data_IF_369397270913
#
_entry.id   IF_369397270913
#
_cell.length_a   1.000
_cell.length_b   1.000
_cell.length_c   1.000
_cell.angle_alpha   90.00
_cell.angle_beta   90.00
_cell.angle_gamma   90.00
#
_symmetry.space_group_name_H-M   'P 1'
#
loop_
_entity.id
_entity.type
_entity.pdbx_description
1 polymer ?
#
# COMPACT_ATOMS: atom_id res chain seq x y z
N UNK A 1 20.83 -1.33 14.24
CA UNK A 1 19.93 -0.76 13.93
C UNK A 1 20.68 0.88 13.21
N UNK A 2 20.19 1.22 11.98
CA UNK A 2 20.62 2.15 11.72
C UNK A 2 19.74 3.04 11.88
N UNK A 3 19.71 3.86 13.15
CA UNK A 3 19.09 5.32 12.93
C UNK A 3 19.51 6.44 12.10
N UNK A 4 19.80 6.29 10.93
CA UNK A 4 20.22 7.44 9.76
C UNK A 4 19.71 8.68 10.74
N UNK A 5 20.04 9.24 11.53
CA UNK A 5 20.01 10.77 12.16
C UNK A 5 20.66 11.81 10.76
N UNK A 6 19.65 12.35 9.97
CA UNK A 6 19.82 13.27 9.15
C UNK A 6 20.62 14.44 10.25
N UNK A 7 22.08 15.01 10.14
CA UNK A 7 21.62 16.23 10.79
C UNK A 7 21.24 17.45 10.25
N UNK A 8 20.57 19.10 11.44
CA UNK A 8 20.45 18.57 12.71
C UNK A 8 19.18 18.73 12.99
N UNK A 9 18.01 17.68 12.17
CA UNK A 9 16.69 17.87 11.91
C UNK A 9 16.22 16.69 13.40
N UNK A 10 16.14 17.40 14.93
CA UNK A 10 15.50 16.54 15.65
C UNK A 10 14.42 16.42 15.33
N UNK A 11 13.58 16.23 13.92
CA UNK A 11 11.71 16.20 14.23
C UNK A 11 11.35 15.44 12.94
N UNK A 12 12.15 14.33 12.84
CA UNK A 12 11.88 13.50 11.75
C UNK A 12 13.26 12.25 12.05
N UNK A 13 12.70 10.69 11.98
CA UNK A 13 13.50 9.92 12.51
C UNK A 13 12.94 8.88 11.47
N UNK A 14 13.93 7.93 11.03
CA UNK A 14 14.11 7.14 9.89
C UNK A 14 13.73 5.55 10.27
N UNK A 15 12.96 5.04 10.02
CA UNK A 15 13.46 3.54 11.16
C UNK A 15 12.94 2.28 10.02
N UNK A 16 14.42 1.33 9.89
CA UNK A 16 13.80 0.47 8.93
C UNK A 16 14.15 -1.36 9.34
N UNK A 17 14.39 -0.78 11.16
CA UNK A 17 14.77 -2.24 12.20
C UNK A 17 13.10 -2.64 12.09
N UNK A 18 13.11 -4.26 11.83
CA UNK A 18 11.82 -4.56 12.20
C UNK A 18 11.36 -4.81 13.19
N UNK A 19 11.79 -5.18 14.54
CA UNK A 19 11.50 -4.86 15.86
C UNK A 19 11.68 -3.50 16.40
N UNK A 20 12.30 -2.43 16.12
CA UNK A 20 11.81 -1.16 16.37
C UNK A 20 10.51 -0.44 15.39
N UNK A 21 10.33 -0.98 14.75
CA UNK A 21 8.96 -0.58 13.92
C UNK A 21 7.54 -1.13 14.30
N UNK A 22 7.75 -2.47 14.96
CA UNK A 22 6.55 -2.86 16.05
C UNK A 22 7.22 -2.15 17.36
N UNK A 23 7.81 -2.13 18.19
CA UNK A 23 7.78 -1.50 19.46
C UNK A 23 6.82 -0.03 19.21
N UNK A 24 7.73 0.67 18.48
CA UNK A 24 6.79 1.68 17.69
C UNK A 24 5.43 2.16 17.42
N UNK A 25 4.85 1.09 16.74
CA UNK A 25 3.48 0.85 16.24
C UNK A 25 2.79 0.52 17.64
N UNK A 26 3.17 -0.59 18.31
CA UNK A 26 2.63 -0.59 19.50
C UNK A 26 2.38 0.50 20.73
N UNK A 27 3.31 1.09 20.55
CA UNK A 27 3.78 2.75 21.35
C UNK A 27 2.17 3.36 21.99
N UNK A 28 1.63 3.68 22.55
CA UNK A 28 0.23 4.45 22.46
C UNK A 28 0.29 5.83 22.72
N UNK A 29 1.65 6.68 22.41
CA UNK A 29 2.07 7.74 22.23
C UNK A 29 2.66 7.88 20.50
N UNK A 30 2.55 6.76 20.25
CA UNK A 30 2.44 7.23 18.26
C UNK A 30 1.64 6.91 17.95
N UNK A 31 1.41 7.58 17.05
CA UNK A 31 0.04 7.55 16.13
C UNK A 31 -0.17 7.95 15.41
N UNK A 32 -1.44 8.24 14.18
CA UNK A 32 -1.30 9.28 12.90
C UNK A 32 -2.50 10.05 13.28
N UNK A 33 -2.63 11.11 14.50
CA UNK A 33 -3.48 12.13 14.82
C UNK A 33 -2.71 13.16 13.89
N UNK A 34 -1.77 13.19 13.45
CA UNK A 34 -0.67 14.33 12.98
C UNK A 34 -1.30 15.91 12.80
N UNK A 35 -0.49 16.40 14.22
CA UNK A 35 -0.97 18.03 14.49
C UNK A 35 0.66 18.58 13.68
N UNK A 36 -0.13 19.33 13.59
CA UNK A 36 0.82 20.98 13.10
C UNK A 36 1.41 21.94 13.50
N UNK A 37 2.55 21.58 14.37
CA UNK A 37 3.84 22.49 15.23
C UNK A 37 4.52 23.22 14.91
N UNK A 38 6.47 22.60 14.60
CA UNK A 38 6.81 22.62 14.02
C UNK A 38 6.85 23.29 12.72
N UNK A 39 7.61 24.50 11.70
CA UNK A 39 7.65 24.79 10.10
C UNK A 39 7.93 24.06 9.72
N UNK A 40 8.77 23.04 9.29
CA UNK A 40 9.34 22.35 8.70
C UNK A 40 8.58 20.92 8.55
N UNK A 41 8.01 20.45 9.68
CA UNK A 41 7.19 19.25 9.85
C UNK A 41 6.00 19.33 9.50
N UNK A 42 5.47 21.15 9.66
CA UNK A 42 3.98 21.38 8.81
C UNK A 42 4.68 22.20 7.71
N UNK A 43 4.69 21.72 6.75
CA UNK A 43 4.63 21.82 5.70
C UNK A 43 4.82 20.45 4.63
N UNK A 44 5.75 19.39 5.64
CA UNK A 44 5.66 18.24 5.02
C UNK A 44 4.45 17.10 5.36
N UNK A 45 3.66 17.33 6.47
CA UNK A 45 2.68 16.87 7.17
C UNK A 45 1.47 17.49 6.70
N UNK A 46 1.64 18.85 6.00
CA UNK A 46 0.30 19.50 5.27
C UNK A 46 0.21 18.88 4.15
N UNK A 47 1.43 18.72 3.21
CA UNK A 47 1.23 18.33 2.18
C UNK A 47 0.66 16.88 2.02
N UNK A 48 1.68 16.12 3.27
CA UNK A 48 1.10 14.32 3.05
C UNK A 48 -0.39 14.49 3.26
N UNK A 49 -0.72 15.22 4.38
CA UNK A 49 -2.71 15.50 4.39
C UNK A 49 -3.22 15.64 3.62
N UNK A 50 -2.81 16.87 2.36
CA UNK A 50 -3.35 17.36 1.58
C UNK A 50 -3.82 16.40 0.74
N UNK A 51 -2.45 15.33 0.38
CA UNK A 51 -1.97 14.55 -0.44
C UNK A 51 -2.97 12.92 -0.30
N UNK A 52 -2.93 12.98 1.02
CA UNK A 52 -3.65 11.57 1.88
C UNK A 52 -4.92 11.75 2.22
N UNK A 53 -5.66 13.01 1.13
CA UNK A 53 -6.94 13.35 1.43
C UNK A 53 -7.83 13.60 0.19
N UNK A 54 -9.23 12.78 0.43
CA UNK A 54 -10.57 13.38 -0.88
C UNK A 54 -11.52 14.75 -0.17
N UNK A 55 -11.41 15.38 -1.07
CA UNK A 55 -13.31 16.02 -0.47
C UNK A 55 -12.82 16.40 1.33
N UNK A 56 -11.93 17.05 1.71
CA UNK A 56 -11.42 17.30 3.44
C UNK A 56 -11.26 15.82 3.99
N UNK A 57 -11.65 14.62 3.31
CA UNK A 57 -11.84 13.50 4.74
C UNK A 57 -10.36 13.13 4.16
N UNK A 58 -9.62 12.12 5.03
CA UNK A 58 -8.29 11.38 5.00
C UNK A 58 -8.48 9.99 4.70
N UNK A 59 -7.59 9.52 3.92
CA UNK A 59 -7.82 7.98 3.28
C UNK A 59 -7.36 7.11 5.12
N UNK A 60 -7.95 6.19 4.58
CA UNK A 60 -8.07 5.10 6.44
C UNK A 60 -6.25 4.78 6.62
N UNK A 61 -5.40 4.89 6.23
CA UNK A 61 -4.42 4.45 7.07
C UNK A 61 -3.51 6.13 7.54
N UNK A 62 -4.36 7.00 7.17
CA UNK A 62 -3.94 8.36 7.70
C UNK A 62 -5.10 8.43 8.80
N UNK A 63 -5.35 7.38 9.55
CA UNK A 63 -6.32 8.00 10.45
C UNK A 63 -5.83 7.31 11.70
N UNK A 64 -6.34 8.35 13.19
CA UNK A 64 -5.62 8.04 14.24
C UNK A 64 -6.21 6.24 14.24
N UNK A 65 -5.03 6.04 15.84
CA UNK A 65 -5.29 4.58 16.20
C UNK A 65 -6.46 4.44 17.02
N UNK A 66 -7.14 5.65 17.85
CA UNK A 66 -8.67 5.65 18.35
C UNK A 66 -9.47 6.13 17.48
N UNK A 67 -9.25 6.10 16.18
CA UNK A 67 -10.93 6.92 15.09
C UNK A 67 -11.74 5.11 14.88
N UNK A 68 -12.73 5.55 15.80
CA UNK A 68 -14.33 4.56 16.34
C UNK A 68 -14.52 4.71 14.41
N UNK A 69 -14.71 5.49 13.63
CA UNK A 69 -14.83 5.08 12.35
C UNK A 69 -14.31 4.31 11.50
N UNK A 70 -12.99 4.59 11.67
CA UNK A 70 -11.25 4.04 11.03
C UNK A 70 -12.06 2.09 11.45
N UNK A 71 -11.66 2.03 12.54
CA UNK A 71 -11.89 0.74 13.44
C UNK A 71 -13.15 -0.70 13.14
N UNK A 72 -14.21 0.76 12.76
CA UNK A 72 -15.77 -0.01 12.49
C UNK A 72 -15.51 -0.38 10.75
N UNK A 73 -14.97 0.52 10.20
CA UNK A 73 -14.75 -0.08 8.52
C UNK A 73 -13.84 -0.87 8.36
N UNK A 74 -12.83 -1.22 9.45
CA UNK A 74 -11.59 -1.86 9.15
C UNK A 74 -12.04 -2.76 9.05
N UNK A 75 -13.03 -3.57 10.83
CA UNK A 75 -13.15 -4.63 10.77
C UNK A 75 -14.02 -5.61 9.60
N UNK A 76 -15.57 -4.47 9.74
CA UNK A 76 -16.16 -4.58 8.34
C UNK A 76 -15.26 -4.90 7.12
N UNK A 77 -14.27 -4.06 6.52
CA UNK A 77 -13.63 -4.38 5.01
C UNK A 77 -12.77 -5.64 5.42
N UNK A 78 -12.11 -5.65 6.57
CA UNK A 78 -11.32 -7.50 6.91
C UNK A 78 -12.17 -8.68 6.65
N UNK A 79 -13.28 -8.38 7.23
CA UNK A 79 -14.71 -9.72 7.17
C UNK A 79 -15.06 -10.17 5.92
N UNK A 80 -14.97 -9.24 5.17
CA UNK A 80 -15.76 -8.94 3.84
C UNK A 80 -14.50 -9.53 2.94
N UNK A 81 -13.19 -9.34 3.15
CA UNK A 81 -11.63 -9.59 2.40
C UNK A 81 -11.51 -11.24 3.01
N UNK A 82 -11.87 -11.55 3.86
CA UNK A 82 -11.37 -12.84 4.38
C UNK A 82 -12.61 -14.18 3.59
N UNK A 83 -13.69 -13.19 4.15
CA UNK A 83 -15.16 -13.99 3.13
C UNK A 83 -14.79 -14.21 2.27
N UNK A 84 -13.90 -14.36 0.77
CA UNK A 84 -13.84 -13.81 -0.41
C UNK A 84 -12.13 -14.81 -0.57
N UNK A 85 -11.61 -14.67 0.46
CA UNK A 85 -10.08 -15.02 0.17
C UNK A 85 -10.11 -16.47 0.03
N UNK A 86 -10.71 -17.23 0.31
CA UNK A 86 -10.44 -18.85 0.37
C UNK A 86 -10.94 -18.78 -1.55
N UNK A 87 -12.12 -18.86 -2.29
CA UNK A 87 -12.72 -18.52 -3.40
C UNK A 87 -11.36 -18.14 -4.57
N UNK A 88 -10.76 -16.71 -3.98
CA UNK A 88 -10.04 -16.21 -4.83
C UNK A 88 -8.61 -17.48 -4.86
N UNK A 89 -8.11 -18.01 -3.61
CA UNK A 89 -7.40 -18.77 -3.88
C UNK A 89 -7.05 -19.88 -4.39
N UNK A 90 -8.25 -20.64 -4.98
CA UNK A 90 -8.85 -21.47 -6.34
C UNK A 90 -8.41 -20.99 -7.20
N UNK A 91 -8.10 -19.86 -7.37
CA UNK A 91 -7.88 -19.09 -9.11
C UNK A 91 -8.98 -19.12 -9.50
N UNK A 92 -9.99 -18.37 -9.52
CA UNK A 92 -11.23 -17.86 -10.00
C UNK A 92 -11.24 -17.26 -11.94
N UNK A 93 -12.27 -17.70 -12.13
CA UNK A 93 -11.67 -17.25 -14.27
C UNK A 93 -11.35 -15.96 -14.15
N UNK A 94 -12.09 -14.68 -13.14
CA UNK A 94 -11.29 -13.63 -13.08
C UNK A 94 -10.19 -13.01 -13.14
N UNK A 95 -8.90 -14.14 -12.58
CA UNK A 95 -7.80 -13.88 -12.26
C UNK A 95 -6.86 -14.44 -13.53
N UNK A 96 -7.57 -14.77 -14.44
CA UNK A 96 -7.14 -15.63 -16.15
C UNK A 96 -6.25 -14.33 -16.74
N UNK A 97 -7.53 -13.41 -16.97
CA UNK A 97 -5.90 -12.42 -17.89
C UNK A 97 -5.19 -11.78 -17.57
N UNK A 98 -5.02 -12.25 -15.70
CA UNK A 98 -3.62 -11.78 -15.36
C UNK A 98 -2.70 -12.84 -15.22
N UNK A 99 -2.88 -13.96 -15.43
CA UNK A 99 -2.12 -15.15 -15.61
C UNK A 99 -1.49 -15.16 -17.32
N UNK A 100 -2.47 -15.01 -17.95
CA UNK A 100 -1.99 -14.74 -19.59
C UNK A 100 -1.29 -13.74 -19.40
N UNK A 101 -1.43 -12.71 -19.18
CA UNK A 101 -0.04 -11.77 -18.74
C UNK A 101 1.17 -12.37 -18.27
N UNK A 102 1.20 -13.06 -17.33
CA UNK A 102 2.34 -13.43 -16.84
C UNK A 102 2.96 -14.34 -17.83
N UNK A 103 2.28 -15.40 -18.53
CA UNK A 103 2.69 -16.09 -19.74
C UNK A 103 2.80 -15.51 -20.85
N UNK A 104 2.94 -14.77 -21.06
CA UNK A 104 3.40 -13.58 -22.01
C UNK A 104 2.75 -13.71 -23.50
N UNK A 105 1.29 -13.91 -22.68
CA UNK A 105 0.19 -14.18 -24.18
C UNK A 105 -0.88 -13.22 -24.41
N UNK A 106 -0.58 -12.20 -23.03
CA UNK A 106 -1.39 -10.86 -23.35
C UNK A 106 -0.57 -9.42 -22.92
N UNK A 107 0.23 -9.13 -23.74
CA UNK A 107 1.62 -8.11 -23.25
C UNK A 107 0.43 -6.84 -23.96
N UNK A 108 -0.11 -6.41 -24.01
CA UNK A 108 -0.59 -5.39 -24.74
C UNK A 108 -1.07 -4.31 -23.73
N UNK A 109 -1.54 -4.93 -22.23
CA UNK A 109 -1.78 -3.99 -21.03
C UNK A 109 -0.96 -4.06 -20.10
N UNK A 110 -0.41 -3.00 -19.33
CA UNK A 110 -0.17 -2.39 -18.01
C UNK A 110 -0.74 -3.49 -17.19
N UNK A 111 0.24 -4.29 -16.45
CA UNK A 111 -0.14 -4.94 -14.85
C UNK A 111 -1.02 -4.50 -14.13
N UNK A 112 -0.80 -2.88 -13.59
CA UNK A 112 -1.20 -2.12 -13.09
C UNK A 112 -3.03 -2.20 -13.41
N UNK A 113 -3.65 -2.35 -14.49
CA UNK A 113 -4.95 -2.10 -15.13
C UNK A 113 -5.18 -2.92 -14.63
N UNK A 114 -4.69 -4.56 -14.37
CA UNK A 114 -5.32 -5.94 -14.05
C UNK A 114 -5.43 -5.98 -12.78
N UNK A 115 -4.29 -5.36 -11.87
CA UNK A 115 -4.64 -5.14 -10.57
C UNK A 115 -5.35 -4.31 -9.84
N UNK A 116 -5.58 -2.99 -10.94
CA UNK A 116 -6.77 -2.02 -10.52
C UNK A 116 -8.25 -2.91 -10.90
N UNK A 117 -8.51 -3.47 -11.93
CA UNK A 117 -9.65 -4.52 -12.17
C UNK A 117 -9.64 -5.56 -11.29
N UNK A 118 -8.99 -6.08 -10.90
CA UNK A 118 -9.13 -7.09 -9.68
C UNK A 118 -9.91 -6.61 -8.37
N UNK A 119 -8.91 -5.19 -7.84
CA UNK A 119 -9.37 -4.82 -6.88
C UNK A 119 -10.38 -3.91 -6.46
N UNK A 120 -10.64 -3.44 -7.74
CA UNK A 120 -12.27 -2.41 -8.10
C UNK A 120 -13.53 -3.02 -8.20
N UNK A 121 -13.14 -4.19 -9.12
CA UNK A 121 -14.34 -5.28 -8.61
C UNK A 121 -14.77 -5.47 -7.36
N UNK A 122 -13.78 -5.52 -6.56
CA UNK A 122 -14.19 -6.55 -5.00
C UNK A 122 -14.79 -5.20 -4.84
N UNK A 123 -15.21 -4.06 -4.74
CA UNK A 123 -15.98 -2.98 -4.29
C UNK A 123 -17.12 -2.63 -4.92
N UNK A 124 -16.62 -2.68 -6.40
CA UNK A 124 -17.78 -2.33 -7.26
C UNK A 124 -18.10 -3.48 -8.32
N UNK A 125 -18.70 -4.72 -8.18
CA UNK A 125 -18.59 -5.44 -9.59
C UNK A 125 -19.32 -5.10 -11.18
N UNK A 126 -18.96 -3.89 -11.42
CA UNK A 126 -19.28 -3.07 -12.16
C UNK A 126 -18.27 -2.39 -13.24
N UNK A 127 -17.16 -2.22 -11.92
CA UNK A 127 -15.73 -1.59 -12.39
C UNK A 127 -15.10 -2.43 -13.13
N UNK A 128 -14.62 -0.96 -13.98
CA UNK A 128 -14.04 -1.55 -15.25
C UNK A 128 -12.36 -0.30 -14.98
N UNK A 129 -11.67 -1.25 -14.97
CA UNK A 129 -10.01 -0.66 -15.16
C UNK A 129 -9.82 -0.17 -16.32
N UNK A 130 -9.27 0.98 -16.70
CA UNK A 130 -8.98 1.81 -18.21
C UNK A 130 -7.42 2.45 -18.06
N UNK A 131 -6.87 2.44 -18.63
CA UNK A 131 -5.43 3.14 -19.50
C UNK A 131 -5.37 4.71 -18.04
N UNK A 132 -6.52 5.28 -18.27
CA UNK A 132 -6.93 6.32 -17.45
C UNK A 132 -6.92 6.25 -16.21
N UNK A 133 -7.50 5.47 -15.33
CA UNK A 133 -7.84 5.13 -14.48
C UNK A 133 -6.17 4.34 -13.46
N UNK A 134 -6.02 3.70 -14.86
CA UNK A 134 -4.30 3.85 -14.32
C UNK A 134 -3.09 4.73 -14.27
N UNK A 135 -3.31 5.95 -15.16
CA UNK A 135 -2.45 7.11 -15.14
C UNK A 135 -2.90 7.69 -14.02
N UNK A 136 -4.37 7.60 -13.57
CA UNK A 136 -4.31 8.49 -12.26
C UNK A 136 -3.95 7.94 -10.93
N UNK A 137 -3.81 6.66 -11.34
CA UNK A 137 -3.37 6.25 -10.27
C UNK A 137 -1.51 6.55 -10.08
N UNK A 138 -1.13 6.16 -11.06
CA UNK A 138 0.63 6.62 -11.02
C UNK A 138 0.46 7.91 -10.72
N UNK A 139 -0.11 8.86 -10.85
CA UNK A 139 0.01 10.67 -11.15
C UNK A 139 -0.23 10.25 -9.31
N UNK A 140 -1.46 10.09 -8.51
CA UNK A 140 -1.61 9.99 -7.20
C UNK A 140 -0.66 9.46 -6.78
N UNK A 141 -0.45 8.48 -7.17
CA UNK A 141 0.96 7.84 -5.84
C UNK A 141 2.37 9.01 -5.96
N UNK A 142 2.42 8.95 -7.28
CA UNK A 142 3.92 10.17 -7.49
C UNK A 142 3.46 11.13 -6.93
N UNK A 143 2.45 12.00 -7.11
CA UNK A 143 2.09 13.05 -5.39
C UNK A 143 2.18 13.36 -4.31
N UNK A 144 1.26 11.73 -3.74
CA UNK A 144 1.83 11.25 -2.67
C UNK A 144 3.97 10.82 -2.05
N UNK A 145 4.45 10.70 -2.88
CA UNK A 145 5.82 10.47 -2.58
C UNK A 145 6.67 11.00 -2.93
N UNK A 146 6.72 12.21 -3.98
CA UNK A 146 7.63 13.08 -4.77
C UNK A 146 8.41 13.58 -3.90
N UNK A 147 9.88 13.38 -3.44
CA UNK A 147 10.43 14.56 -3.02
C UNK A 147 10.88 15.66 -3.87
N UNK A 148 10.66 15.29 -5.18
CA UNK A 148 10.68 16.65 -6.35
C UNK A 148 9.85 17.91 -5.91
N UNK A 149 10.19 19.02 -5.34
CA UNK A 149 9.37 19.68 -5.14
C UNK A 149 9.25 21.04 -6.16
N UNK A 150 9.39 20.70 -7.53
CA UNK A 150 9.83 21.26 -8.43
C UNK A 150 8.24 20.52 -9.02
N UNK A 151 8.43 19.48 -9.21
CA UNK A 151 7.46 18.52 -10.16
C UNK A 151 6.43 18.45 -9.05
N UNK A 152 6.44 18.61 -7.72
CA UNK A 152 5.23 18.76 -7.35
C UNK A 152 4.30 20.26 -7.39
N UNK A 153 5.49 21.27 -7.65
CA UNK A 153 4.70 22.74 -7.74
C UNK A 153 3.97 22.32 -9.11
N UNK A 154 4.99 21.98 -10.02
CA UNK A 154 4.58 22.33 -11.25
C UNK A 154 2.66 21.44 -11.32
N UNK A 155 2.53 20.26 -10.76
CA UNK A 155 2.08 19.70 -10.85
C UNK A 155 0.12 20.01 -10.05
N UNK A 156 0.91 21.25 -8.83
CA UNK A 156 -0.21 21.69 -7.91
C UNK A 156 -0.90 23.05 -9.11
N UNK A 157 0.18 23.34 -9.96
CA UNK A 157 -0.45 24.73 -10.91
C UNK A 157 -1.28 23.94 -11.68
N UNK A 158 -0.47 22.62 -12.40
CA UNK A 158 -1.59 21.98 -13.20
C UNK A 158 -2.47 21.51 -12.84
N UNK A 159 -3.25 21.46 -11.58
CA UNK A 159 -4.23 20.43 -11.08
C UNK A 159 -4.49 19.16 -11.34
N UNK A 160 -2.87 18.42 -11.62
CA UNK A 160 -2.79 17.08 -11.96
C UNK A 160 -2.92 15.89 -11.28
N UNK A 161 -2.60 16.09 -10.02
CA UNK A 161 -3.20 15.21 -8.76
C UNK A 161 -4.74 15.71 -8.84
N UNK A 162 -5.24 16.92 -8.40
CA UNK A 162 -6.82 16.87 -8.36
C UNK A 162 -7.22 16.14 -9.17
N UNK A 163 -7.46 16.44 -10.35
CA UNK A 163 -8.04 15.47 -11.37
C UNK A 163 -7.65 14.11 -11.33
N UNK A 164 -6.39 13.78 -11.14
CA UNK A 164 -6.19 12.33 -11.22
C UNK A 164 -7.12 11.95 -10.05
N UNK A 165 -7.13 12.15 -8.89
CA UNK A 165 -8.08 12.03 -7.46
C UNK A 165 -9.49 12.07 -7.83
N UNK A 166 -10.30 13.15 -8.66
CA UNK A 166 -11.89 13.24 -9.13
C UNK A 166 -11.72 11.85 -10.36
N UNK A 167 -10.87 11.57 -11.07
CA UNK A 167 -10.66 10.64 -11.93
C UNK A 167 -11.31 9.10 -11.01
N UNK A 168 -10.29 9.16 -10.05
CA UNK A 168 -10.56 7.79 -9.24
C UNK A 168 -11.44 7.73 -8.49
N UNK A 169 -12.22 8.77 -8.02
CA UNK A 169 -13.19 9.28 -7.23
C UNK A 169 -14.42 8.68 -7.83
N UNK A 170 -14.58 9.04 -8.81
CA UNK A 170 -15.80 9.21 -9.99
C UNK A 170 -15.60 7.55 -10.40
N UNK A 171 -15.11 6.68 -10.50
CA UNK A 171 -14.72 5.33 -11.24
C UNK A 171 -14.81 4.59 -9.56
N UNK A 172 -15.06 5.33 -8.74
CA UNK A 172 -14.91 4.06 -7.34
C UNK A 172 -16.43 5.07 -6.92
N UNK A 173 -17.73 5.91 -7.68
CA UNK A 173 -18.89 5.79 -6.77
C UNK A 173 -18.99 6.84 -5.47
N UNK A 174 -17.36 7.38 -5.34
CA UNK A 174 -16.85 8.20 -4.42
C UNK A 174 -16.87 7.46 -3.35
N UNK A 175 -16.97 6.37 -3.27
CA UNK A 175 -15.71 5.22 -1.93
C UNK A 175 -14.39 5.29 -1.78
N UNK A 176 -13.83 6.55 -0.63
CA UNK A 176 -12.77 6.59 -0.11
C UNK A 176 -11.56 5.37 0.24
N UNK A 177 -12.51 4.04 0.32
CA UNK A 177 -11.81 2.93 0.44
C UNK A 177 -11.42 2.70 -0.74
N UNK A 178 -12.42 2.39 -1.73
CA UNK A 178 -12.22 1.63 -2.92
C UNK A 178 -11.07 2.59 -3.74
N UNK A 179 -11.41 4.04 -3.45
CA UNK A 179 -10.13 5.23 -3.94
C UNK A 179 -8.95 4.51 -3.51
N UNK A 180 -8.63 4.63 -2.26
CA UNK A 180 -7.37 4.33 -1.76
C UNK A 180 -6.57 2.73 -2.34
N UNK A 181 -7.66 1.80 -2.76
CA UNK A 181 -7.36 0.69 -3.20
C UNK A 181 -7.11 0.76 -4.65
N UNK A 182 -7.77 1.08 -5.39
CA UNK A 182 -7.41 1.33 -7.05
C UNK A 182 -6.15 2.42 -7.09
N UNK A 183 -6.18 3.42 -6.42
CA UNK A 183 -5.06 4.54 -6.21
C UNK A 183 -3.85 4.69 -5.75
N UNK A 184 -3.74 3.63 -4.38
CA UNK A 184 -2.59 3.50 -3.65
C UNK A 184 -2.02 1.99 -3.56
N UNK A 185 -3.03 1.35 -2.85
CA UNK A 185 -2.98 -0.10 -2.35
C UNK A 185 -2.54 -0.79 -3.92
N UNK A 186 -3.09 -0.40 -5.39
CA UNK A 186 -2.73 -1.31 -6.08
C UNK A 186 -1.50 -1.23 -6.74
N UNK A 187 -0.66 -0.44 -6.34
CA UNK A 187 0.85 -0.51 -6.86
C UNK A 187 1.56 -1.54 -5.70
N UNK A 188 1.33 -1.90 -5.04
CA UNK A 188 1.99 -2.98 -4.17
C UNK A 188 1.43 -4.13 -4.43
N UNK A 189 0.43 -4.47 -5.28
CA UNK A 189 -0.10 -5.67 -5.57
C UNK A 189 0.66 -5.99 -7.73
N UNK A 190 0.98 -4.66 -8.18
CA UNK A 190 1.26 -4.41 -9.51
C UNK A 190 2.58 -5.04 -9.68
N UNK A 191 3.53 -4.57 -8.29
CA UNK A 191 4.99 -5.20 -7.61
C UNK A 191 5.18 -6.49 -7.75
N UNK A 192 4.14 -7.15 -6.98
CA UNK A 192 3.97 -8.69 -6.99
C UNK A 192 3.68 -9.09 -8.19
N UNK A 193 2.47 -8.69 -8.95
CA UNK A 193 2.78 -9.52 -10.44
C UNK A 193 4.04 -9.61 -11.47
N UNK A 194 4.57 -7.98 -11.09
CA UNK A 194 5.93 -8.01 -11.94
C UNK A 194 7.12 -9.06 -11.09
N UNK A 195 6.80 -9.16 -9.80
CA UNK A 195 7.71 -10.51 -9.32
C UNK A 195 7.20 -12.19 -9.93
N UNK A 196 5.75 -12.14 -9.64
CA UNK A 196 5.79 -13.62 -10.00
C UNK A 196 5.80 -13.76 -11.49
N UNK A 197 5.79 -12.61 -12.48
CA UNK A 197 6.59 -12.97 -14.22
C UNK A 197 7.67 -13.38 -13.99
N UNK A 198 8.26 -12.58 -13.17
CA UNK A 198 9.70 -13.04 -13.15
C UNK A 198 10.35 -13.93 -12.89
N UNK A 199 9.38 -15.19 -11.64
CA UNK A 199 9.57 -16.03 -11.26
C UNK A 199 9.01 -17.16 -12.56
N UNK A 200 7.97 -16.96 -13.16
CA UNK A 200 7.90 -17.64 -14.37
C UNK A 200 8.59 -17.31 -15.67
N UNK A 201 9.17 -16.69 -15.88
CA UNK A 201 10.37 -16.66 -16.03
C UNK A 201 11.59 -17.65 -16.47
N UNK A 202 11.64 -18.14 -15.37
CA UNK A 202 12.59 -19.37 -15.01
C UNK A 202 12.06 -20.36 -14.84
N UNK A 203 13.34 -21.94 -15.36
CA UNK A 203 12.62 -23.16 -15.22
C UNK A 203 12.57 -23.40 -14.05
N UNK A 204 13.47 -23.48 -12.88
CA UNK A 204 12.98 -23.67 -11.40
C UNK A 204 11.84 -22.86 -10.78
N UNK A 205 11.20 -21.78 -11.44
CA UNK A 205 10.03 -20.42 -11.00
C UNK A 205 8.82 -21.07 -11.19
N UNK A 206 8.95 -21.53 -12.42
CA UNK A 206 7.60 -22.59 -12.89
C UNK A 206 7.04 -24.05 -12.00
N UNK A 207 8.14 -24.50 -11.29
CA UNK A 207 8.02 -25.48 -10.51
C UNK A 207 7.24 -25.51 -9.22
N UNK A 208 7.50 -24.24 -8.42
CA UNK A 208 7.24 -23.81 -7.00
C UNK A 208 5.59 -23.99 -6.79
N UNK A 209 5.48 -23.74 -5.72
CA UNK A 209 3.73 -23.87 -5.24
C UNK A 209 3.11 -22.86 -5.21
N UNK A 210 2.04 -22.65 -5.10
CA UNK A 210 1.47 -21.11 -5.12
C UNK A 210 1.75 -20.37 -3.49
N UNK A 211 1.97 -21.40 -2.31
CA UNK A 211 2.39 -20.61 -1.13
C UNK A 211 4.13 -19.88 -1.17
N UNK A 212 4.47 -20.78 -1.89
CA UNK A 212 6.31 -20.35 -1.90
C UNK A 212 6.31 -19.31 -3.12
N UNK A 213 5.45 -19.35 -4.27
CA UNK A 213 5.40 -17.88 -5.21
C UNK A 213 4.30 -16.86 -4.32
N UNK A 214 3.45 -16.88 -3.27
CA UNK A 214 2.96 -15.56 -2.38
C UNK A 214 4.35 -15.36 -1.72
N UNK A 215 5.48 -15.88 -1.00
CA UNK A 215 5.94 -15.84 -0.43
C UNK A 215 7.44 -14.95 -1.37
N UNK A 216 7.44 -15.46 -2.20
CA UNK A 216 9.04 -14.74 -3.38
C UNK A 216 8.14 -13.41 -3.40
N UNK A 217 6.98 -13.07 -3.81
CA UNK A 217 6.21 -12.09 -4.99
C UNK A 217 5.77 -11.05 -4.16
N UNK A 218 4.90 -11.11 -2.95
CA UNK A 218 4.76 -10.30 -1.95
C UNK A 218 5.68 -8.70 -1.20
N UNK A 219 4.91 -7.64 -2.07
CA UNK A 219 5.56 -6.36 -1.69
C UNK A 219 5.36 -5.53 -0.99
N UNK A 220 5.78 -5.13 0.19
CA UNK A 220 5.75 -4.34 1.52
C UNK A 220 5.41 -2.72 0.84
N UNK A 221 4.76 -2.14 1.22
CA UNK A 221 4.62 -0.74 1.03
C UNK A 221 5.99 -0.28 1.52
N UNK A 222 6.22 1.23 0.80
CA UNK A 222 7.61 1.61 0.70
C UNK A 222 8.00 2.67 2.64
N UNK A 223 7.12 3.09 2.68
CA UNK A 223 7.21 4.01 3.80
C UNK A 223 5.84 4.23 4.13
N UNK A 224 5.43 3.96 5.83
CA UNK A 224 4.15 4.19 6.42
C UNK A 224 4.44 5.62 7.40
N UNK A 225 3.28 6.34 7.98
CA UNK A 225 4.19 7.66 8.93
C UNK A 225 3.49 7.38 10.18
N UNK A 226 4.06 7.68 11.11
CA UNK A 226 3.82 7.76 12.58
C UNK A 226 4.38 9.75 13.30
N UNK A 227 3.75 9.86 14.40
CA UNK A 227 4.23 10.81 14.60
C UNK A 227 4.00 10.31 16.20
N UNK A 228 5.20 10.94 17.33
CA UNK A 228 4.70 11.34 18.43
C UNK A 228 3.99 12.42 19.09
N UNK A 229 2.86 12.14 20.14
CA UNK A 229 2.14 12.41 20.97
C UNK A 229 2.99 13.15 22.41
N UNK A 230 3.99 12.77 22.53
CA UNK A 230 5.10 13.11 24.05
C UNK A 230 6.19 13.20 23.53
N UNK A 231 7.11 13.66 23.84
CA UNK A 231 8.67 13.15 24.30
C UNK A 231 8.84 12.13 24.56
N UNK A 232 10.07 11.27 24.10
CA UNK A 232 10.60 9.84 24.73
C UNK A 232 11.71 9.57 24.21
N UNK A 233 11.93 8.12 24.13
CA UNK A 233 13.46 7.58 23.40
C UNK A 233 12.35 6.67 22.75
N UNK A 234 14.17 6.38 21.83
CA UNK A 234 14.11 4.88 21.42
C UNK A 234 15.49 4.42 21.28
N UNK A 235 15.74 3.28 21.72
CA UNK A 235 16.75 2.55 22.04
C UNK A 235 18.30 3.64 22.53
N UNK A 236 17.80 4.80 23.50
CA UNK A 236 18.44 5.64 23.86
C UNK A 236 18.78 7.15 23.02
N UNK A 237 18.08 6.53 22.01
CA UNK A 237 17.85 8.02 21.18
C UNK A 237 16.64 8.91 21.56
N UNK A 238 16.77 10.28 22.09
CA UNK A 238 15.31 10.93 22.64
C UNK A 238 14.77 11.26 21.70
N UNK A 239 13.59 11.77 21.34
CA UNK A 239 12.76 12.59 20.71
C UNK A 239 11.76 13.03 21.23
N UNK A 240 11.17 14.25 20.45
CA UNK A 240 10.34 15.18 21.02
C UNK A 240 8.89 15.15 20.47
N UNK A 241 8.26 15.72 21.29
CA UNK A 241 6.95 15.53 20.86
C UNK A 241 6.45 16.13 19.41
N UNK A 242 5.99 15.45 18.79
CA UNK A 242 5.47 16.06 16.97
C UNK A 242 6.33 15.49 16.15
N UNK A 243 8.03 14.77 16.73
CA UNK A 243 8.38 14.42 15.92
C UNK A 243 7.55 12.97 14.51
N UNK A 244 8.53 13.12 13.53
CA UNK A 244 7.79 12.06 12.61
C UNK A 244 8.57 11.01 12.38
N UNK A 245 7.94 10.27 12.43
CA UNK A 245 8.54 8.57 12.56
C UNK A 245 8.23 8.57 10.73
N UNK A 246 9.38 7.32 10.05
CA UNK A 246 8.82 7.22 8.85
C UNK A 246 9.74 5.70 8.75
N UNK A 247 8.36 4.97 9.14
CA UNK A 247 9.23 3.37 8.72
C UNK A 247 9.27 3.03 7.56
N UNK A 248 10.03 2.79 6.77
CA UNK A 248 10.62 1.59 5.82
C UNK A 248 10.42 0.25 6.15
N UNK A 249 8.40 0.17 5.59
CA UNK A 249 8.25 -1.18 5.85
C UNK A 249 9.13 -2.74 4.69
N UNK A 250 9.40 -1.76 3.42
CA UNK A 250 10.08 -2.13 2.21
C UNK A 250 11.28 -2.64 2.68
N UNK A 251 12.22 -1.56 3.33
CA UNK A 251 13.83 -1.80 3.40
C UNK A 251 13.59 -2.90 4.91
N UNK A 252 12.96 -2.80 5.52
CA UNK A 252 12.65 -3.50 7.02
C UNK A 252 12.30 -5.12 6.94
N UNK A 253 11.53 -5.45 5.72
CA UNK A 253 10.86 -6.63 4.87
C UNK A 253 12.29 -7.11 4.00
N UNK A 254 13.29 -6.52 3.47
CA UNK A 254 14.13 -6.95 2.87
C UNK A 254 15.04 -7.65 3.76
N UNK A 255 15.79 -6.70 4.86
CA UNK A 255 16.98 -6.77 5.59
C UNK A 255 16.58 -7.69 6.89
N UNK A 256 15.06 -8.32 6.98
CA UNK A 256 14.77 -9.16 8.30
C UNK A 256 14.13 -10.43 8.24
N UNK A 257 13.96 -10.61 6.91
CA UNK A 257 12.78 -11.71 6.47
C UNK A 257 11.21 -11.06 7.11
N UNK A 258 10.93 -10.06 7.75
CA UNK A 258 9.64 -9.82 8.10
C UNK A 258 9.08 -9.37 7.66
N UNK A 259 8.40 -10.38 7.02
CA UNK A 259 6.74 -11.06 6.24
C UNK A 259 5.50 -9.98 6.84
N UNK A 260 5.66 -10.36 8.25
CA UNK A 260 4.42 -9.91 8.76
C UNK A 260 4.38 -7.90 8.26
N UNK A 261 5.48 -7.25 8.62
CA UNK A 261 5.36 -6.18 7.92
C UNK A 261 4.55 -5.67 6.77
N UNK A 262 4.60 -6.88 5.82
CA UNK A 262 3.81 -6.34 4.75
C UNK A 262 2.58 -6.07 4.35
N UNK A 263 2.09 -6.35 5.64
CA UNK A 263 0.68 -6.34 5.75
C UNK A 263 0.44 -5.86 7.44
N UNK A 264 1.14 -5.44 8.28
CA UNK A 264 1.54 -4.82 9.34
C UNK A 264 0.56 -6.13 10.08
N UNK A 265 0.33 -7.17 10.46
CA UNK A 265 -0.01 -8.26 10.67
C UNK A 265 0.11 -8.30 12.18
N UNK A 266 -1.14 -8.49 12.95
CA UNK A 266 -0.84 -8.30 14.57
C UNK A 266 -0.54 -6.95 14.66
N UNK A 267 -0.93 -5.74 14.52
CA UNK A 267 -0.66 -4.24 14.05
C UNK A 267 -2.08 -3.93 14.17
N UNK A 268 -2.41 -2.53 15.47
CA UNK A 268 -3.52 -1.70 15.70
C UNK A 268 -3.61 -1.31 13.43
N UNK A 269 -2.20 -1.19 12.99
CA UNK A 269 -2.51 -0.92 11.69
C UNK A 269 -2.46 -1.16 10.46
N UNK A 270 -2.95 -3.01 10.85
CA UNK A 270 -2.73 -3.88 9.93
C UNK A 270 -3.61 -3.41 8.32
N UNK A 271 -3.19 -4.18 7.50
CA UNK A 271 -4.10 -4.25 6.03
C UNK A 271 -5.33 -4.86 6.39
N UNK A 272 -6.05 -4.64 6.31
CA UNK A 272 -7.40 -5.56 6.08
C UNK A 272 -7.74 -6.71 4.99
N UNK A 273 -6.40 -6.45 4.17
CA UNK A 273 -6.57 -7.23 2.43
C UNK A 273 -5.43 -8.41 3.32
N UNK A 274 -5.07 -8.62 4.21
CA UNK A 274 -3.48 -9.57 4.44
C UNK A 274 -3.80 -11.00 4.49
N UNK A 275 -4.83 -11.46 4.28
CA UNK A 275 -5.50 -12.92 4.07
C UNK A 275 -5.47 -12.86 2.53
N UNK A 276 -6.62 -11.60 1.80
CA UNK A 276 -6.72 -11.45 0.49
C UNK A 276 -5.77 -11.40 -0.30
N UNK A 277 -4.97 -10.48 0.01
CA UNK A 277 -4.07 -10.26 -1.42
C UNK A 277 -3.18 -11.27 -1.69
N UNK A 278 -2.69 -12.29 -0.34
CA UNK A 278 -2.20 -14.17 -0.59
C UNK A 278 -2.84 -14.62 -1.37
N UNK A 279 -4.22 -14.84 -1.21
CA UNK A 279 -4.83 -15.99 -1.71
C UNK A 279 -5.46 -15.13 -3.25
N UNK A 280 -4.81 -14.21 -3.55
CA UNK A 280 -5.10 -13.59 -5.03
C UNK A 280 -3.97 -14.25 -5.64
N UNK A 281 -2.79 -13.98 -5.65
CA UNK A 281 -1.54 -14.17 -5.68
C UNK A 281 -1.48 -15.82 -5.81
N UNK A 282 -1.65 -16.48 -4.90
CA UNK A 282 -2.04 -17.88 -4.74
C UNK A 282 -2.80 -18.34 -6.21
N UNK A 283 -3.87 -17.68 -6.39
CA UNK A 283 -5.01 -17.90 -7.11
C UNK A 283 -4.15 -17.91 -8.69
N UNK A 284 -3.38 -16.66 -8.64
CA UNK A 284 -2.93 -16.33 -9.71
C UNK A 284 -2.05 -17.05 -10.56
N UNK A 285 -1.62 -17.80 -9.23
CA UNK A 285 -0.21 -18.71 -9.57
C UNK A 285 -0.68 -19.74 -9.84
N UNK A 286 -1.57 -20.67 -9.33
CA UNK A 286 -2.64 -21.44 -9.43
C UNK A 286 -2.72 -21.71 -11.27
N UNK A 287 -3.44 -20.59 -11.59
CA UNK A 287 -3.92 -20.49 -13.35
C UNK A 287 -2.79 -20.02 -14.02
N UNK A 288 -1.19 -19.49 -13.78
CA UNK A 288 -0.41 -19.55 -14.26
C UNK A 288 0.50 -20.85 -14.88
N UNK A 289 0.24 -22.00 -13.51
CA UNK A 289 0.81 -23.30 -13.65
C UNK A 289 0.09 -24.12 -14.39
N UNK A 290 -1.38 -24.12 -13.81
CA UNK A 290 -2.35 -24.94 -14.30
C UNK A 290 -2.46 -25.28 -16.02
N UNK A 291 -2.36 -26.43 -16.39
CA UNK A 291 -2.87 -26.59 -17.93
C UNK A 291 -4.16 -26.00 -18.46
N UNK A 292 -3.71 -25.40 -19.97
CA UNK A 292 -4.75 -24.47 -20.32
C UNK A 292 -6.53 -25.80 -20.25
N UNK A 293 -7.24 -25.42 -20.09
CA UNK A 293 -8.40 -26.12 -20.53
C UNK A 293 -8.94 -25.28 -21.25
N UNK A 294 -9.23 -25.89 -22.62
CA UNK A 294 -9.18 -25.70 -23.98
C UNK A 294 -10.83 -25.35 -23.72
#
# INVERSE_FOLDING_TARGET
MQINKSLPFKDVIIVDNAATIRALDDDENIDRRFELHNFLNRFKIKRSLKNLSYNGTRFPHMLPKQDAARIQRHTKLWDLFNAKAAAMAEGTDELEPVAQWIRNENQDLEPGIFAQQIIGQFFNPAFQATLKTWEAALIFHEDAVTANLLKWLWWQLAAKANRAKKCLAEATGNDIIAMHGIGIAVHNLTASLHKLKELYSTENGKNILPEEAVDLSLSAPPVVLRQSLVEGAIAGCPYSKFTLFLFKLKDANQHNDAKDLIFMSNAWSRCPAEKWIPAVISGIWKRVILPKVN
#
